data_IF_767350109606
#
_entry.id   IF_767350109606
#
_cell.length_a   1.000
_cell.length_b   1.000
_cell.length_c   1.000
_cell.angle_alpha   90.00
_cell.angle_beta   90.00
_cell.angle_gamma   90.00
#
_symmetry.space_group_name_H-M   'P 1'
#
loop_
_entity.id
_entity.type
_entity.pdbx_description
1 polymer ?
#
# COMPACT_ATOMS: atom_id res chain seq x y z
N UNK A 1 25.07 25.79 7.85
CA UNK A 1 25.69 24.21 7.87
C UNK A 1 24.43 23.15 8.46
N UNK A 2 24.45 23.48 9.59
CA UNK A 2 23.73 22.11 10.50
C UNK A 2 22.09 21.60 9.71
N UNK A 3 21.45 22.77 9.36
CA UNK A 3 20.15 22.03 8.88
C UNK A 3 20.30 21.33 7.81
N UNK A 4 21.20 21.84 6.50
CA UNK A 4 20.93 20.79 5.24
C UNK A 4 22.03 20.01 5.76
N UNK A 5 22.47 19.22 6.42
CA UNK A 5 22.83 17.87 6.76
C UNK A 5 21.84 17.32 7.24
N UNK A 6 21.19 18.04 8.61
CA UNK A 6 19.53 17.23 9.12
C UNK A 6 19.25 16.84 8.10
N UNK A 7 18.26 17.91 7.07
CA UNK A 7 17.72 17.18 6.01
C UNK A 7 18.16 16.35 5.01
N UNK A 8 19.78 16.01 5.17
CA UNK A 8 19.75 15.08 4.04
C UNK A 8 20.00 13.54 4.92
N UNK A 9 20.43 13.33 6.14
CA UNK A 9 20.37 12.26 7.08
C UNK A 9 19.05 11.68 6.88
N UNK A 10 18.36 12.67 7.40
CA UNK A 10 16.21 12.58 7.19
C UNK A 10 15.90 11.90 5.65
N UNK A 11 16.40 12.71 4.75
CA UNK A 11 16.18 12.08 3.33
C UNK A 11 16.85 10.59 3.22
N UNK A 12 17.88 10.47 3.73
CA UNK A 12 18.41 9.50 3.26
C UNK A 12 18.06 7.74 4.06
N UNK A 13 17.60 8.22 5.29
CA UNK A 13 16.49 7.56 6.41
C UNK A 13 15.53 6.82 5.75
N UNK A 14 14.44 8.26 5.50
CA UNK A 14 13.42 8.06 4.27
C UNK A 14 13.62 7.33 2.96
N UNK A 15 14.88 7.32 2.18
CA UNK A 15 14.93 6.46 1.26
C UNK A 15 15.57 5.00 1.46
N UNK A 16 16.25 4.77 2.49
CA UNK A 16 16.43 3.31 3.11
C UNK A 16 15.67 2.94 3.45
N UNK A 17 14.59 3.10 3.72
CA UNK A 17 13.15 2.74 4.47
C UNK A 17 12.14 2.07 3.53
N UNK A 18 11.88 2.87 2.15
CA UNK A 18 11.61 2.73 0.99
C UNK A 18 12.02 1.74 0.36
N UNK A 19 13.55 1.56 0.20
CA UNK A 19 14.25 0.61 -0.12
C UNK A 19 13.90 -0.86 0.25
N UNK A 20 13.91 -0.71 1.71
CA UNK A 20 13.77 -1.86 2.64
C UNK A 20 12.23 -2.59 2.30
N UNK A 21 11.12 -1.42 2.08
CA UNK A 21 10.18 -1.86 1.43
C UNK A 21 9.63 -2.30 0.46
N UNK A 22 10.13 -1.73 -0.35
CA UNK A 22 10.36 -2.11 -2.23
C UNK A 22 10.96 -3.68 -1.51
N UNK A 23 11.81 -4.31 -1.39
CA UNK A 23 12.22 -5.52 -0.58
C UNK A 23 11.85 -6.44 0.02
N UNK A 24 11.01 -6.40 0.71
CA UNK A 24 10.11 -6.62 1.42
C UNK A 24 8.92 -6.96 0.44
N UNK A 25 8.67 -5.79 -0.62
CA UNK A 25 7.07 -6.37 -1.01
C UNK A 25 7.95 -7.20 -2.31
N UNK A 26 8.86 -7.08 -3.11
CA UNK A 26 9.68 -8.22 -3.92
C UNK A 26 9.66 -9.49 -3.47
N UNK A 27 10.32 -9.79 -2.42
CA UNK A 27 10.38 -10.86 -1.70
C UNK A 27 8.62 -11.67 -1.40
N UNK A 28 8.19 -10.93 -1.10
CA UNK A 28 6.22 -10.97 -0.76
C UNK A 28 5.72 -11.71 -1.96
N UNK A 29 6.38 -11.04 -3.32
CA UNK A 29 5.54 -11.55 -4.44
C UNK A 29 6.32 -12.81 -4.68
N UNK A 30 7.21 -13.49 -4.82
CA UNK A 30 7.58 -14.83 -4.62
C UNK A 30 7.22 -15.88 -3.72
N UNK A 31 7.16 -15.65 -2.56
CA UNK A 31 6.24 -16.11 -1.37
C UNK A 31 4.88 -16.42 -1.74
N UNK A 32 4.25 -15.18 -2.05
CA UNK A 32 3.28 -15.47 -2.50
C UNK A 32 2.73 -16.80 -3.71
N UNK A 33 3.44 -16.43 -4.99
CA UNK A 33 3.61 -17.52 -6.18
C UNK A 33 3.86 -19.20 -5.60
N UNK A 34 4.53 -18.74 -4.67
CA UNK A 34 5.08 -20.28 -4.01
C UNK A 34 3.75 -20.75 -3.31
N UNK A 35 3.70 -20.03 -2.41
CA UNK A 35 2.29 -20.09 -1.24
C UNK A 35 1.50 -20.66 -2.15
N UNK A 36 0.82 -20.00 -3.25
CA UNK A 36 -0.73 -20.67 -4.11
C UNK A 36 -0.27 -22.47 -5.02
N UNK A 37 1.54 -22.86 -4.93
CA UNK A 37 0.97 -24.05 -5.07
C UNK A 37 0.74 -25.15 -4.06
N UNK A 38 0.33 -24.84 -2.62
CA UNK A 38 -0.23 -25.37 -1.44
C UNK A 38 -1.16 -25.08 -1.15
N UNK A 39 -1.62 -23.55 -1.27
CA UNK A 39 -2.98 -22.79 -0.40
C UNK A 39 -3.33 -22.05 -1.83
N UNK A 40 -5.18 -22.38 -1.47
CA UNK A 40 -5.79 -21.24 -2.16
C UNK A 40 -5.57 -19.87 -2.02
N UNK A 41 -5.72 -19.16 -2.98
CA UNK A 41 -5.72 -17.78 -3.08
C UNK A 41 -6.48 -16.62 -1.76
N UNK A 42 -7.41 -17.33 -1.17
CA UNK A 42 -8.46 -16.51 -0.39
C UNK A 42 -7.98 -16.89 0.92
N UNK A 43 -7.30 -18.74 1.39
CA UNK A 43 -7.17 -19.05 2.23
C UNK A 43 -5.37 -18.19 2.78
N UNK A 44 -4.28 -17.98 1.70
CA UNK A 44 -3.84 -17.38 1.72
C UNK A 44 -3.81 -16.07 2.29
N UNK A 45 -4.53 -15.47 1.28
CA UNK A 45 -5.29 -14.03 2.10
C UNK A 45 -5.49 -13.43 3.74
N UNK A 46 -6.18 -14.70 3.42
CA UNK A 46 -6.81 -14.77 5.22
C UNK A 46 -5.63 -14.90 6.09
N UNK A 47 -5.12 -16.09 6.04
CA UNK A 47 -4.45 -16.62 6.93
C UNK A 47 -3.21 -15.23 7.35
N UNK A 48 -2.41 -14.79 6.04
CA UNK A 48 -1.54 -13.50 6.16
C UNK A 48 -2.20 -12.49 6.80
N UNK A 49 -3.27 -12.22 6.39
CA UNK A 49 -4.18 -11.08 7.02
C UNK A 49 -4.33 -11.20 8.64
N UNK A 50 -4.72 -12.30 9.17
CA UNK A 50 -4.87 -12.53 10.48
C UNK A 50 -3.10 -12.58 11.15
N UNK A 51 -2.44 -12.84 10.34
CA UNK A 51 -0.95 -12.96 11.19
C UNK A 51 -0.34 -11.24 11.10
N UNK A 52 -0.61 -10.52 10.45
CA UNK A 52 -0.72 -9.23 10.05
C UNK A 52 -1.31 -8.58 11.49
N UNK A 53 -2.38 -8.79 11.80
CA UNK A 53 -3.53 -8.01 12.50
C UNK A 53 -2.66 -8.26 13.97
N UNK A 54 -2.56 -10.02 14.13
CA UNK A 54 -1.88 -10.07 15.40
C UNK A 54 -0.59 -9.30 15.56
N UNK A 55 0.23 -8.95 15.40
CA UNK A 55 1.61 -8.24 15.04
C UNK A 55 1.08 -7.14 15.01
N UNK A 56 0.19 -6.58 14.51
CA UNK A 56 0.15 -5.16 15.15
C UNK A 56 -0.21 -4.37 16.71
N UNK A 57 -1.25 -5.61 16.96
CA UNK A 57 -1.76 -5.41 18.04
C UNK A 57 -0.63 -4.75 19.51
N UNK A 58 0.58 -5.62 19.64
CA UNK A 58 1.79 -5.18 20.69
C UNK A 58 2.15 -4.12 19.95
N UNK A 59 2.54 -4.01 18.77
CA UNK A 59 2.83 -2.50 18.31
C UNK A 59 2.04 -1.52 18.40
N UNK A 60 0.50 -1.41 18.67
CA UNK A 60 0.07 -0.62 19.10
C UNK A 60 0.11 -0.17 20.46
N UNK A 61 0.07 -1.51 21.36
CA UNK A 61 0.45 -0.99 22.69
C UNK A 61 1.82 -0.17 23.01
N UNK A 62 2.87 -0.58 22.46
CA UNK A 62 4.22 -0.19 22.58
C UNK A 62 3.59 1.22 22.04
N UNK A 63 3.33 1.59 21.29
CA UNK A 63 3.48 3.36 20.70
C UNK A 63 2.51 3.70 21.13
N UNK A 64 1.08 3.62 21.89
CA UNK A 64 0.51 4.29 23.02
C UNK A 64 0.70 4.80 24.56
N UNK A 65 1.77 3.43 24.25
CA UNK A 65 2.56 3.71 25.97
C UNK A 65 3.66 4.75 26.05
N UNK A 66 4.23 4.79 24.74
CA UNK A 66 4.79 5.82 24.37
C UNK A 66 4.76 7.23 24.23
N UNK A 67 3.25 7.50 23.80
CA UNK A 67 2.37 8.82 23.57
C UNK A 67 2.03 9.18 24.98
N UNK A 68 1.77 8.42 25.47
CA UNK A 68 1.39 8.78 27.08
C UNK A 68 2.69 9.11 27.84
N UNK A 69 3.55 8.83 27.53
CA UNK A 69 4.68 9.89 28.05
C UNK A 69 4.53 11.64 27.67
N UNK A 70 4.28 11.70 26.49
CA UNK A 70 4.19 13.10 26.09
C UNK A 70 2.84 13.76 26.75
N UNK A 71 2.54 14.36 27.45
CA UNK A 71 1.67 15.05 27.68
C UNK A 71 0.94 16.27 27.23
N UNK A 72 0.11 15.45 26.01
CA UNK A 72 -0.72 15.89 25.09
C UNK A 72 -1.88 16.28 25.75
N UNK A 73 -2.99 17.06 25.90
CA UNK A 73 -4.24 17.34 26.30
C UNK A 73 -4.97 16.44 25.76
N UNK A 74 -5.47 15.41 26.95
CA UNK A 74 -6.93 14.44 26.41
C UNK A 74 -7.86 15.30 25.82
N UNK A 75 -7.69 14.68 24.44
CA UNK A 75 -9.39 15.23 23.58
C UNK A 75 -10.33 14.83 24.74
N UNK A 76 -11.50 15.75 24.22
CA UNK A 76 -12.82 15.72 24.72
C UNK A 76 -13.44 14.49 24.77
N UNK A 77 -14.27 14.08 25.49
CA UNK A 77 -15.42 13.07 25.05
C UNK A 77 -16.42 12.98 23.71
N UNK A 78 -16.54 13.74 23.09
CA UNK A 78 -17.09 13.89 21.93
C UNK A 78 -15.92 13.85 20.73
N UNK A 79 -15.14 14.30 20.73
CA UNK A 79 -13.99 14.21 19.46
C UNK A 79 -13.36 12.87 19.80
N UNK A 80 -12.91 12.51 21.07
CA UNK A 80 -12.68 10.74 21.21
C UNK A 80 -13.67 9.93 20.22
N UNK A 81 -15.04 10.15 20.52
CA UNK A 81 -16.09 9.27 19.79
C UNK A 81 -15.66 9.88 17.98
N UNK A 82 -15.65 10.89 17.61
CA UNK A 82 -15.80 11.55 16.15
C UNK A 82 -14.18 10.57 16.01
N UNK A 83 -13.28 10.83 16.41
CA UNK A 83 -12.15 9.89 15.73
C UNK A 83 -11.81 8.60 16.03
N UNK A 84 -12.83 7.91 16.45
CA UNK A 84 -13.06 6.24 16.79
C UNK A 84 -14.02 6.00 15.53
N UNK A 85 -14.82 6.37 15.27
CA UNK A 85 -15.93 6.48 14.48
C UNK A 85 -14.86 6.64 13.13
N UNK A 86 -14.41 7.77 12.40
CA UNK A 86 -13.63 8.12 11.94
C UNK A 86 -12.22 7.06 11.16
N UNK A 87 -11.84 6.22 12.47
CA UNK A 87 -10.75 5.34 12.42
C UNK A 87 -11.38 3.96 11.72
N UNK A 88 -12.43 4.18 12.59
CA UNK A 88 -13.24 2.42 12.05
C UNK A 88 -13.98 2.35 10.87
N UNK A 89 -14.07 3.67 10.26
CA UNK A 89 -14.93 3.77 8.66
C UNK A 89 -13.55 3.89 7.92
N UNK A 90 -12.47 4.60 8.27
CA UNK A 90 -11.12 4.26 7.44
C UNK A 90 -10.68 3.09 7.38
N UNK A 91 -10.91 2.60 8.23
CA UNK A 91 -9.98 0.63 8.64
C UNK A 91 -10.68 -0.01 7.54
N UNK A 92 -12.14 -0.05 7.95
CA UNK A 92 -13.26 -0.12 6.62
C UNK A 92 -13.10 -0.77 5.26
N UNK A 93 -13.22 0.51 5.08
CA UNK A 93 -13.48 0.98 3.62
C UNK A 93 -11.55 0.78 2.83
N UNK A 94 -10.65 1.15 3.80
CA UNK A 94 -9.37 0.10 3.39
C UNK A 94 -9.46 -1.38 3.29
N UNK A 95 -9.86 -1.69 4.80
CA UNK A 95 -9.95 -3.15 4.56
C UNK A 95 -10.72 -3.75 3.27
N UNK A 96 -11.76 -3.53 3.17
CA UNK A 96 -12.34 -4.17 1.87
C UNK A 96 -11.61 -3.69 0.62
N UNK A 97 -11.46 -2.57 0.22
CA UNK A 97 -10.45 -2.58 -0.79
C UNK A 97 -9.59 -3.44 -0.61
N UNK A 98 -8.50 -3.41 0.22
CA UNK A 98 -7.37 -4.42 0.26
C UNK A 98 -7.76 -5.94 -0.01
N UNK A 99 -8.64 -6.06 0.67
CA UNK A 99 -9.22 -7.40 0.61
C UNK A 99 -9.70 -7.80 -0.40
N UNK A 100 -10.53 -6.98 -1.40
CA UNK A 100 -10.28 -7.14 -3.11
C UNK A 100 -9.27 -6.67 -3.61
N UNK A 101 -8.51 -6.02 -3.64
CA UNK A 101 -7.41 -5.85 -4.24
C UNK A 101 -6.13 -6.98 -4.37
N UNK A 102 -5.82 -7.28 -3.37
CA UNK A 102 -4.85 -8.49 -2.82
C UNK A 102 -5.88 -9.94 -2.91
N UNK A 103 -7.34 -10.42 -3.22
CA UNK A 103 -7.78 -11.72 -4.11
C UNK A 103 -7.39 -11.60 -5.39
N UNK A 104 -7.83 -10.65 -5.98
CA UNK A 104 -7.74 -9.96 -7.46
C UNK A 104 -6.18 -10.25 -7.73
N UNK A 105 -5.20 -9.74 -6.73
CA UNK A 105 -3.96 -10.03 -7.00
C UNK A 105 -3.29 -11.86 -7.58
N UNK A 106 -4.03 -12.36 -6.23
CA UNK A 106 -3.80 -13.28 -6.01
C UNK A 106 -4.24 -14.98 -6.86
N UNK A 107 -5.67 -14.34 -7.17
CA UNK A 107 -6.32 -15.13 -8.47
C UNK A 107 -5.16 -14.97 -9.82
N UNK A 108 -4.88 -13.27 -10.31
CA UNK A 108 -4.26 -13.22 -11.33
C UNK A 108 -2.59 -14.10 -11.21
N UNK A 109 -1.99 -14.05 -10.27
CA UNK A 109 -0.58 -14.70 -9.98
C UNK A 109 -0.94 -16.11 -10.72
N UNK A 110 -1.78 -16.84 -10.24
CA UNK A 110 -2.01 -18.06 -10.57
C UNK A 110 -1.92 -18.08 -11.99
N UNK A 111 -2.05 -17.70 -13.11
CA UNK A 111 -2.07 -17.19 -14.46
C UNK A 111 -1.51 -16.14 -15.27
N UNK A 112 -0.35 -15.73 -14.51
CA UNK A 112 0.72 -15.12 -15.15
C UNK A 112 2.43 -14.89 -14.08
N UNK A 113 3.16 -14.37 -15.01
CA UNK A 113 4.70 -14.78 -13.94
C UNK A 113 4.45 -13.48 -13.29
N UNK A 114 5.14 -13.91 -11.90
CA UNK A 114 5.43 -13.23 -11.14
C UNK A 114 6.07 -11.41 -11.24
N UNK A 115 7.01 -11.38 -12.15
CA UNK A 115 7.54 -10.33 -12.74
C UNK A 115 6.20 -9.38 -13.65
N UNK A 116 5.34 -9.85 -14.20
CA UNK A 116 4.15 -9.96 -14.71
C UNK A 116 3.26 -8.61 -14.00
N UNK A 117 3.30 -9.84 -12.44
CA UNK A 117 1.98 -9.47 -11.83
C UNK A 117 2.54 -8.30 -11.15
N UNK A 118 4.00 -8.50 -10.67
CA UNK A 118 4.29 -6.62 -10.15
C UNK A 118 4.72 -6.11 -10.76
N UNK A 119 4.78 -6.10 -12.56
CA UNK A 119 4.85 -4.97 -13.45
C UNK A 119 3.35 -4.20 -13.44
N UNK A 120 2.19 -5.25 -13.23
CA UNK A 120 0.75 -4.65 -13.67
C UNK A 120 0.37 -3.98 -12.52
N UNK A 121 1.01 -4.54 -11.47
CA UNK A 121 0.08 -4.14 -10.09
C UNK A 121 1.20 -2.57 -9.86
N UNK A 122 2.37 -2.26 -10.04
CA UNK A 122 2.99 -1.40 -9.94
C UNK A 122 2.68 -0.21 -10.86
N UNK A 123 1.57 -0.26 -12.05
CA UNK A 123 0.64 0.59 -12.48
C UNK A 123 0.17 1.08 -11.50
N UNK A 124 -0.51 0.92 -10.37
CA UNK A 124 -0.60 2.20 -9.87
C UNK A 124 -0.35 3.62 -9.29
N UNK A 125 1.34 3.17 -9.22
CA UNK A 125 2.19 4.22 -9.58
C UNK A 125 1.49 5.23 -10.47
N UNK A 126 1.05 5.19 -11.76
CA UNK A 126 0.63 6.51 -12.59
C UNK A 126 -0.89 6.35 -12.73
N UNK A 127 -1.30 5.28 -12.01
CA UNK A 127 -3.21 5.25 -11.91
C UNK A 127 -3.65 6.36 -10.61
N UNK A 128 -2.36 6.09 -9.56
CA UNK A 128 -2.58 7.41 -8.10
C UNK A 128 -3.21 8.69 -8.31
N UNK A 129 -1.51 9.01 -9.23
CA UNK A 129 -1.89 10.60 -9.67
C UNK A 129 -3.20 10.81 -10.70
N UNK A 130 -2.94 10.05 -11.43
CA UNK A 130 -4.62 10.30 -12.68
C UNK A 130 -5.81 10.39 -11.37
N UNK A 131 -6.17 9.62 -10.73
CA UNK A 131 -7.21 9.68 -10.26
C UNK A 131 -7.44 10.78 -8.93
N UNK A 132 -5.87 10.91 -8.42
CA UNK A 132 -5.76 11.96 -7.55
C UNK A 132 -6.20 13.43 -7.92
N UNK A 133 -5.71 13.94 -9.25
CA UNK A 133 -5.97 14.51 -9.82
C UNK A 133 -7.55 15.00 -10.67
N UNK A 134 -8.14 14.02 -11.18
CA UNK A 134 -9.64 13.84 -11.21
C UNK A 134 -10.75 14.01 -9.56
N UNK A 135 -9.99 13.42 -9.10
CA UNK A 135 -11.19 13.05 -7.69
C UNK A 135 -10.59 14.24 -7.05
N UNK A 136 -9.14 13.96 -6.32
CA UNK A 136 -9.39 15.49 -5.13
C UNK A 136 -9.06 16.65 -5.53
N UNK A 137 -8.66 16.61 -6.87
CA UNK A 137 -8.15 18.30 -7.40
C UNK A 137 -6.77 18.81 -7.19
N UNK A 138 -6.03 17.49 -7.03
CA UNK A 138 -4.60 17.77 -6.51
C UNK A 138 -3.90 17.90 -7.73
N UNK A 139 -2.51 18.98 -7.64
CA UNK A 139 -2.20 19.51 -8.54
C UNK A 139 -0.96 18.29 -8.57
N UNK A 140 -0.53 17.46 -10.07
CA UNK A 140 0.60 17.05 -9.46
C UNK A 140 1.75 17.70 -10.80
N UNK A 141 2.96 17.80 -9.66
CA UNK A 141 4.25 18.72 -10.55
C UNK A 141 4.43 18.01 -12.06
N UNK A 142 5.53 18.62 -12.68
CA UNK A 142 5.77 18.14 -13.96
C UNK A 142 7.23 16.87 -13.28
N UNK A 143 7.54 17.04 -12.61
CA UNK A 143 8.58 16.17 -11.76
C UNK A 143 7.98 14.61 -11.46
N UNK A 144 6.41 14.65 -11.21
CA UNK A 144 5.95 13.29 -10.52
C UNK A 144 5.59 12.45 -12.64
N UNK A 145 4.83 13.51 -13.47
CA UNK A 145 4.60 12.79 -14.37
C UNK A 145 6.18 12.13 -15.41
N UNK A 146 7.35 13.22 -15.20
CA UNK A 146 8.54 12.20 -15.73
C UNK A 146 9.36 10.91 -14.36
N UNK A 147 8.67 11.33 -13.91
CA UNK A 147 9.06 10.22 -12.16
C UNK A 147 8.01 8.70 -13.06
N UNK A 148 6.43 9.25 -13.67
CA UNK A 148 5.75 7.97 -13.88
C UNK A 148 6.22 7.53 -15.97
N UNK A 149 6.81 8.41 -16.10
CA UNK A 149 6.76 8.33 -17.76
C UNK A 149 8.22 6.94 -17.34
N UNK A 150 9.49 7.06 -16.39
CA UNK A 150 10.19 6.53 -16.15
C UNK A 150 9.96 5.50 -15.97
N UNK A 151 9.50 5.06 -14.69
CA UNK A 151 9.00 3.64 -14.25
C UNK A 151 8.38 3.17 -15.09
N UNK A 152 7.41 3.79 -15.77
CA UNK A 152 6.71 3.18 -17.28
C UNK A 152 7.67 2.47 -18.61
N UNK A 153 8.94 2.83 -18.41
CA UNK A 153 9.80 2.11 -19.15
C UNK A 153 10.73 1.81 -19.02
N UNK A 154 11.00 1.69 -17.71
CA UNK A 154 11.76 0.15 -16.76
C UNK A 154 11.56 -0.63 -17.05
N UNK A 155 9.84 -0.46 -16.42
CA UNK A 155 8.79 -1.62 -16.35
C UNK A 155 8.54 -1.97 -17.83
N UNK A 156 8.64 -1.56 -18.82
CA UNK A 156 8.08 -1.93 -20.14
C UNK A 156 9.11 -2.67 -20.68
N UNK A 157 10.48 -2.68 -20.87
CA UNK A 157 11.84 -2.93 -20.73
C UNK A 157 11.68 -4.33 -19.71
N UNK A 158 11.20 -4.47 -18.44
CA UNK A 158 11.36 -5.85 -18.12
C UNK A 158 10.64 -6.47 -18.32
N UNK A 159 9.30 -6.41 -19.06
CA UNK A 159 8.03 -7.58 -19.57
C UNK A 159 8.14 -7.44 -20.74
N UNK A 160 9.43 -7.05 -21.54
CA UNK A 160 9.20 -6.95 -23.24
C UNK A 160 9.66 -8.38 -23.74
N UNK A 161 10.60 -9.21 -23.00
CA UNK A 161 10.88 -10.65 -23.09
C UNK A 161 9.47 -11.53 -23.06
N UNK A 162 9.02 -11.47 -22.31
CA UNK A 162 8.03 -12.51 -22.00
C UNK A 162 6.53 -12.55 -23.45
N UNK A 163 6.50 -11.56 -24.96
CA UNK A 163 5.85 -11.44 -25.37
C UNK A 163 4.40 -11.03 -25.11
N UNK A 164 3.96 -10.10 -26.17
CA UNK A 164 2.93 -9.10 -25.86
C UNK A 164 1.74 -9.97 -25.94
N UNK A 165 1.07 -10.54 -25.14
CA UNK A 165 0.01 -10.85 -24.77
C UNK A 165 -1.00 -10.92 -23.40
N UNK A 166 -1.62 -10.43 -23.31
CA UNK A 166 -2.95 -10.36 -22.19
C UNK A 166 -3.32 -11.03 -22.04
N UNK A 167 -2.88 -12.20 -20.80
CA UNK A 167 -3.97 -12.69 -20.64
C UNK A 167 -4.87 -13.00 -19.74
N UNK A 168 -5.31 -14.05 -18.89
CA UNK A 168 -6.97 -13.37 -17.98
C UNK A 168 -5.85 -13.51 -17.15
N UNK A 169 -4.75 -13.44 -16.49
CA UNK A 169 -4.14 -13.19 -15.32
C UNK A 169 -3.71 -11.69 -14.83
N UNK A 170 -3.28 -11.36 -16.66
CA UNK A 170 -2.75 -9.97 -16.61
C UNK A 170 -4.06 -9.17 -16.36
N UNK A 171 -5.17 -9.05 -16.50
CA UNK A 171 -6.40 -8.54 -16.68
C UNK A 171 -7.11 -8.70 -14.96
N UNK A 172 -6.93 -9.62 -14.33
CA UNK A 172 -7.38 -10.01 -13.13
C UNK A 172 -6.31 -9.12 -12.16
N UNK A 173 -5.08 -8.93 -12.31
CA UNK A 173 -4.17 -7.79 -11.95
C UNK A 173 -4.55 -6.65 -11.99
N UNK A 174 -4.70 -6.25 -13.63
CA UNK A 174 -5.37 -4.41 -13.70
C UNK A 174 -5.97 -4.24 -13.00
N UNK A 175 -7.36 -5.19 -12.46
CA UNK A 175 -8.43 -4.92 -11.29
C UNK A 175 -7.51 -4.73 -10.33
N UNK A 176 -6.51 -5.07 -10.37
CA UNK A 176 -5.99 -5.86 -8.92
C UNK A 176 -5.28 -3.85 -8.65
N UNK A 177 -4.37 -3.55 -9.72
CA UNK A 177 -3.49 -2.08 -9.34
C UNK A 177 -5.31 -0.89 -9.17
N UNK A 178 -5.81 -1.26 -9.80
CA UNK A 178 -6.95 -0.11 -9.65
C UNK A 178 -7.59 -0.46 -8.58
N UNK A 179 -7.69 -1.17 -7.87
CA UNK A 179 -8.34 -1.39 -6.70
C UNK A 179 -6.96 -1.01 -5.13
N UNK A 180 -6.00 -1.09 -5.71
CA UNK A 180 -4.96 -0.42 -4.75
C UNK A 180 -4.82 0.87 -5.34
N UNK A 181 -5.14 1.46 -6.16
CA UNK A 181 -5.18 3.40 -6.73
C UNK A 181 -5.87 3.62 -6.31
N UNK A 182 -6.93 2.98 -6.14
CA UNK A 182 -8.28 3.76 -4.87
C UNK A 182 -8.13 3.32 -3.60
N UNK A 183 -7.05 2.28 -2.72
CA UNK A 183 -6.76 1.90 -1.79
C UNK A 183 -6.25 3.30 -0.97
N UNK A 184 -5.30 3.25 -1.76
CA UNK A 184 -4.11 4.75 -2.14
C UNK A 184 -5.07 5.69 -1.48
N UNK A 185 -5.73 6.69 -2.59
CA UNK A 185 -6.29 7.18 -1.97
C UNK A 185 -7.42 7.63 -0.66
N UNK A 186 -7.92 6.65 -0.47
CA UNK A 186 -8.52 6.21 0.75
C UNK A 186 -7.60 6.23 2.01
N UNK A 187 -6.73 5.96 2.09
CA UNK A 187 -5.51 6.06 3.07
C UNK A 187 -5.00 7.45 2.92
N UNK A 188 -4.66 8.10 1.95
CA UNK A 188 -4.55 9.26 1.59
C UNK A 188 -5.45 10.22 2.13
N UNK A 189 -6.65 10.30 2.26
CA UNK A 189 -7.90 10.90 2.77
C UNK A 189 -7.87 11.01 4.25
N UNK A 190 -7.38 9.48 5.19
CA UNK A 190 -7.66 9.10 6.51
C UNK A 190 -6.72 9.63 7.18
N UNK A 191 -5.36 8.98 6.06
CA UNK A 191 -3.91 9.05 7.54
C UNK A 191 -4.14 10.25 7.91
N UNK A 192 -4.01 11.39 7.56
CA UNK A 192 -4.23 12.48 8.60
C UNK A 192 -5.15 13.10 9.95
N UNK A 193 -6.12 12.15 9.75
CA UNK A 193 -7.15 12.46 10.65
C UNK A 193 -7.02 11.28 11.96
N UNK A 194 -6.53 10.06 11.25
CA UNK A 194 -6.81 9.24 12.25
C UNK A 194 -4.86 8.98 12.68
N UNK A 195 -5.07 7.70 13.45
CA UNK A 195 -3.60 6.53 13.63
C UNK A 195 -3.74 5.76 12.68
N UNK A 196 -2.54 5.88 11.75
CA UNK A 196 -2.35 5.17 10.91
C UNK A 196 -2.11 3.82 10.98
N UNK A 197 -1.35 3.55 12.50
CA UNK A 197 -0.87 2.25 12.94
C UNK A 197 -2.57 1.55 13.51
N UNK A 198 -3.21 1.86 13.94
CA UNK A 198 -4.53 1.77 14.38
C UNK A 198 -5.59 1.29 13.02
N UNK A 199 -5.32 2.34 12.03
CA UNK A 199 -6.27 2.08 11.07
C UNK A 199 -5.81 0.73 10.09
N UNK A 200 -4.47 0.87 10.30
CA UNK A 200 -3.87 -0.67 9.83
C UNK A 200 -3.95 -2.25 10.47
N UNK A 201 -4.35 -1.85 11.40
CA UNK A 201 -4.69 -3.14 12.09
C UNK A 201 -6.64 -3.54 11.52
N UNK A 202 -6.76 -2.70 11.48
CA UNK A 202 -8.33 -2.53 11.53
C UNK A 202 -8.95 -3.36 10.01
N UNK A 203 -7.59 -2.89 9.06
CA UNK A 203 -8.04 -2.86 7.95
C UNK A 203 -7.28 -4.25 7.34
#
# INVERSE_FOLDING_TARGET
MKGRDFMKKTQLKNSLLLLLTATIWGVAFVAQSVGMDHVGPFTFNAVRSIIGGIVLIPCIFFLDHRKSDQKEELPSPQQQAEQTSTLILGGVCCGILLALASSFQQMGIQYTTVGRAGFITACYIVIVPILGHFFLRKKCGATIWIAVALALAGLYLLCITDGFSVGKGDLLVMVCSLLFSLHILVIDYFSPKVDGVKMSCIQ
#
